data_IF_799361910552
#
_entry.id   IF_799361910552
#
_cell.length_a   1.000
_cell.length_b   1.000
_cell.length_c   1.000
_cell.angle_alpha   90.00
_cell.angle_beta   90.00
_cell.angle_gamma   90.00
#
_symmetry.space_group_name_H-M   'P 1'
#
loop_
_entity.id
_entity.type
_entity.pdbx_description
1 polymer ?
#
# COMPACT_ATOMS: atom_id res chain seq x y z
N UNK A 1 -7.84 -1.78 13.58
CA UNK A 1 -6.73 -0.69 13.68
C UNK A 1 -6.47 0.14 12.66
N UNK A 2 -6.82 1.70 12.84
CA UNK A 2 -6.77 2.09 11.40
C UNK A 2 -5.68 2.74 10.87
N UNK A 3 -4.94 2.27 9.65
CA UNK A 3 -3.38 2.97 9.44
C UNK A 3 -3.28 3.60 8.23
N UNK A 4 -2.42 4.59 7.86
CA UNK A 4 -2.05 5.17 6.92
C UNK A 4 -0.48 4.50 6.67
N UNK A 5 -0.14 4.82 5.35
CA UNK A 5 1.01 4.38 4.71
C UNK A 5 1.46 5.96 3.87
N UNK A 6 2.60 6.15 4.35
CA UNK A 6 3.90 6.93 3.84
C UNK A 6 4.65 7.02 3.33
N UNK A 7 4.92 6.82 1.58
CA UNK A 7 5.74 6.27 1.47
C UNK A 7 5.37 4.85 0.63
N UNK A 8 4.58 4.49 -0.40
CA UNK A 8 4.32 3.30 -0.79
C UNK A 8 5.42 2.53 -2.32
N UNK A 9 6.36 3.06 -1.98
CA UNK A 9 7.76 1.88 -2.37
C UNK A 9 7.31 0.49 -1.93
N UNK A 10 8.91 -0.21 -2.24
CA UNK A 10 8.78 -1.44 -2.10
C UNK A 10 7.91 -1.99 -0.52
N UNK A 11 8.82 -1.56 0.70
CA UNK A 11 8.38 -1.88 1.70
C UNK A 11 7.09 -1.43 2.28
N UNK A 12 6.18 -0.75 1.61
CA UNK A 12 5.15 0.21 1.80
C UNK A 12 3.94 -0.89 1.10
N UNK A 13 3.95 -1.31 -0.14
CA UNK A 13 3.95 -1.96 -0.86
C UNK A 13 3.58 -2.97 -0.13
N UNK A 14 4.92 -4.01 0.17
CA UNK A 14 4.72 -5.35 1.22
C UNK A 14 3.79 -4.98 2.44
N UNK A 15 4.27 -4.21 3.31
CA UNK A 15 3.08 -4.05 4.34
C UNK A 15 1.85 -3.92 3.66
N UNK A 16 1.42 -3.29 2.84
CA UNK A 16 -0.31 -3.57 2.19
C UNK A 16 -0.75 -4.38 2.01
N UNK A 17 0.16 -5.77 1.45
CA UNK A 17 -0.09 -6.51 1.02
C UNK A 17 -0.55 -7.53 2.45
N UNK A 18 0.44 -7.34 2.95
CA UNK A 18 0.28 -8.11 4.55
C UNK A 18 -1.07 -8.02 5.27
N UNK A 19 -0.90 -6.43 5.25
CA UNK A 19 -2.17 -5.96 6.31
C UNK A 19 -3.51 -6.14 5.65
N UNK A 20 -3.76 -6.21 4.36
CA UNK A 20 -4.94 -6.48 3.59
C UNK A 20 -5.30 -7.88 3.63
N UNK A 21 -4.72 -8.68 4.47
CA UNK A 21 -4.80 -10.28 4.91
C UNK A 21 -5.31 -10.29 6.08
N UNK A 22 -5.39 -9.03 6.80
CA UNK A 22 -6.13 -9.32 8.04
C UNK A 22 -6.74 -8.41 8.37
N UNK A 23 -7.94 -9.05 9.14
CA UNK A 23 -8.83 -8.57 9.54
C UNK A 23 -9.56 -7.24 10.64
N UNK A 24 -8.19 -7.38 11.66
CA UNK A 24 -7.67 -6.12 12.80
C UNK A 24 -7.01 -4.96 11.69
N UNK A 25 -6.84 -5.15 10.92
CA UNK A 25 -6.38 -4.12 10.43
C UNK A 25 -6.62 -3.28 9.11
N UNK A 26 -6.92 -2.29 9.01
CA UNK A 26 -7.75 -0.69 7.65
C UNK A 26 -6.95 -0.39 7.09
N UNK A 27 -6.63 -0.17 6.08
CA UNK A 27 -5.35 0.81 5.31
C UNK A 27 -6.50 2.05 5.02
N UNK A 28 -6.69 2.93 5.70
CA UNK A 28 -7.40 4.23 4.96
C UNK A 28 -6.89 4.99 4.34
N UNK A 29 -5.29 5.23 4.50
CA UNK A 29 -4.95 6.28 3.35
C UNK A 29 -3.32 5.51 3.05
N UNK A 30 -3.30 5.83 1.24
CA UNK A 30 -1.97 5.64 1.32
C UNK A 30 -1.43 7.16 0.43
N UNK A 31 0.01 7.80 0.82
CA UNK A 31 0.61 8.79 0.40
C UNK A 31 1.59 8.41 -0.07
N UNK A 32 1.90 8.89 -1.56
CA UNK A 32 3.37 8.95 -1.90
C UNK A 32 3.57 10.26 -3.34
N UNK A 33 4.80 10.34 -3.90
CA UNK A 33 4.90 10.85 -4.82
C UNK A 33 4.50 10.70 -6.23
N UNK A 34 5.06 9.35 -6.35
CA UNK A 34 4.47 8.78 -7.29
C UNK A 34 2.53 8.99 -7.74
N UNK A 35 2.41 9.21 -9.20
CA UNK A 35 0.74 8.87 -9.32
C UNK A 35 0.23 7.80 -9.26
N UNK A 36 -1.09 8.13 -9.24
CA UNK A 36 -1.92 6.87 -8.46
C UNK A 36 -1.90 5.96 -9.90
N UNK A 37 -1.90 5.79 -11.04
CA UNK A 37 -1.65 4.94 -12.34
C UNK A 37 -0.40 3.85 -11.70
N UNK A 38 0.59 5.00 -11.61
CA UNK A 38 2.01 4.11 -11.19
C UNK A 38 1.79 3.42 -9.92
N UNK A 39 0.82 3.77 -8.80
CA UNK A 39 1.23 3.20 -7.38
C UNK A 39 0.52 1.98 -7.84
N UNK A 40 -0.90 1.76 -8.57
CA UNK A 40 -1.89 0.64 -8.95
C UNK A 40 -0.78 -0.38 -9.94
N UNK A 41 -0.81 0.33 -10.73
CA UNK A 41 0.35 -0.80 -12.05
C UNK A 41 1.53 -1.39 -10.97
N UNK A 42 2.53 -1.00 -10.21
CA UNK A 42 3.44 -1.51 -9.15
C UNK A 42 2.74 -2.40 -7.95
N UNK A 43 1.48 -1.87 -7.55
CA UNK A 43 0.38 -2.99 -6.90
C UNK A 43 0.39 -4.42 -7.02
N UNK A 44 0.01 -4.20 -8.41
CA UNK A 44 -0.90 -5.17 -8.97
C UNK A 44 0.09 -6.25 -9.97
N UNK A 45 1.59 -5.30 -10.43
CA UNK A 45 2.79 -6.20 -10.95
C UNK A 45 3.63 -5.94 -9.71
N UNK A 46 4.14 -6.94 -9.11
CA UNK A 46 5.68 -6.91 -8.44
C UNK A 46 6.75 -7.97 -8.96
N UNK A 47 7.81 -7.13 -9.70
CA UNK A 47 8.78 -7.82 -10.08
C UNK A 47 9.85 -8.39 -9.63
#
# INVERSE_FOLDING_TARGET
MRIAINGFGRIGRSVFRILNTRDDFEVVAINDIADNDALIYLLKYDT
#
